data_IF_660829382412
#
_entry.id   IF_660829382412
#
_cell.length_a   1.000
_cell.length_b   1.000
_cell.length_c   1.000
_cell.angle_alpha   90.00
_cell.angle_beta   90.00
_cell.angle_gamma   90.00
#
_symmetry.space_group_name_H-M   'P 1'
#
loop_
_entity.id
_entity.type
_entity.pdbx_description
1 polymer ?
#
# COMPACT_ATOMS: atom_id res chain seq x y z
N UNK A 1 17.68 -4.46 12.26
CA UNK A 1 18.17 -4.89 11.27
C UNK A 1 17.27 -6.11 10.42
N UNK A 2 16.58 -5.94 9.45
CA UNK A 2 16.33 -7.22 8.28
C UNK A 2 17.58 -8.14 8.59
N UNK A 3 17.95 -9.50 8.73
CA UNK A 3 18.94 -9.79 8.76
C UNK A 3 19.13 -11.31 8.71
N UNK A 4 19.91 -12.43 8.71
CA UNK A 4 19.62 -13.78 8.39
C UNK A 4 19.72 -13.83 10.31
N UNK A 5 20.62 -13.06 11.45
CA UNK A 5 20.72 -13.50 12.29
C UNK A 5 19.18 -12.81 12.93
N UNK A 6 18.52 -11.88 12.53
CA UNK A 6 17.35 -11.61 13.50
C UNK A 6 15.93 -12.04 12.83
N UNK A 7 15.64 -12.52 11.71
CA UNK A 7 14.79 -13.33 11.55
C UNK A 7 14.41 -14.24 10.90
N UNK A 8 16.08 -15.12 11.19
CA UNK A 8 16.14 -16.81 11.33
C UNK A 8 15.63 -17.45 9.80
N UNK A 9 15.47 -16.34 8.65
CA UNK A 9 15.16 -16.79 7.44
C UNK A 9 16.39 -16.25 6.09
N UNK A 10 16.78 -16.77 5.10
CA UNK A 10 17.43 -15.84 4.34
C UNK A 10 16.59 -14.78 3.61
N UNK A 11 17.42 -13.91 3.58
CA UNK A 11 17.01 -12.60 3.11
C UNK A 11 17.16 -12.43 1.48
N UNK A 12 16.01 -12.02 0.64
CA UNK A 12 16.58 -12.13 -0.88
C UNK A 12 15.98 -11.20 -2.00
N UNK A 13 16.80 -10.63 -2.78
CA UNK A 13 15.72 -9.45 -3.13
C UNK A 13 14.83 -9.53 -3.98
N UNK A 14 13.96 -8.97 -4.25
CA UNK A 14 12.60 -9.28 -5.21
C UNK A 14 12.90 -10.05 -6.55
N UNK A 15 13.87 -8.92 -6.70
CA UNK A 15 14.13 -9.20 -8.37
C UNK A 15 15.59 -9.62 -8.35
N UNK A 16 15.62 -10.70 -7.60
CA UNK A 16 17.69 -10.74 -7.45
C UNK A 16 18.27 -9.67 -7.68
N UNK A 17 20.05 -10.19 -7.16
CA UNK A 17 20.74 -9.11 -6.82
C UNK A 17 20.89 -8.01 -7.70
N UNK A 18 21.24 -8.48 -8.87
CA UNK A 18 20.81 -7.41 -10.33
C UNK A 18 19.79 -6.88 -10.60
N UNK A 19 18.35 -6.65 -10.38
CA UNK A 19 17.50 -6.21 -10.57
C UNK A 19 16.67 -7.04 -11.72
N UNK A 20 17.32 -8.11 -12.14
CA UNK A 20 17.08 -8.68 -13.35
C UNK A 20 16.28 -9.41 -13.71
N UNK A 21 15.81 -10.07 -12.40
CA UNK A 21 15.17 -10.91 -12.30
C UNK A 21 13.64 -10.71 -12.34
N UNK A 22 12.87 -10.86 -13.36
CA UNK A 22 11.19 -10.52 -13.34
C UNK A 22 10.54 -11.20 -14.48
N UNK A 23 9.25 -11.53 -14.30
CA UNK A 23 8.27 -12.02 -15.42
C UNK A 23 7.43 -10.63 -16.06
N UNK A 24 6.99 -10.89 -17.04
CA UNK A 24 6.19 -10.29 -17.84
C UNK A 24 5.01 -10.24 -17.71
N UNK A 25 4.08 -9.59 -16.96
CA UNK A 25 2.54 -9.81 -17.00
C UNK A 25 1.39 -8.92 -17.38
N UNK A 26 0.74 -9.42 -18.57
CA UNK A 26 0.34 -8.69 -19.32
C UNK A 26 -1.42 -8.76 -18.33
N UNK A 27 -1.87 -7.33 -18.36
CA UNK A 27 -3.72 -7.22 -17.53
C UNK A 27 -4.25 -7.11 -18.67
N UNK A 28 -5.64 -7.35 -18.73
CA UNK A 28 -6.53 -6.66 -19.26
C UNK A 28 -7.62 -6.05 -18.72
N UNK A 29 -8.01 -4.99 -19.43
CA UNK A 29 -8.47 -4.05 -19.00
C UNK A 29 -7.70 -3.01 -17.77
N UNK A 30 -6.70 -2.87 -18.20
CA UNK A 30 -5.79 -1.57 -16.88
C UNK A 30 -5.78 -0.51 -17.30
N UNK A 31 -5.73 0.31 -16.09
CA UNK A 31 -6.14 1.63 -16.02
C UNK A 31 -5.21 2.30 -16.89
N UNK A 32 -3.86 2.19 -16.41
CA UNK A 32 -2.53 2.77 -16.93
C UNK A 32 -1.67 2.13 -17.57
N UNK A 33 -1.42 0.82 -16.48
CA UNK A 33 -0.22 -0.10 -16.99
C UNK A 33 -0.76 -1.79 -17.47
N UNK A 34 -0.70 -1.44 -18.34
CA UNK A 34 -0.84 -2.91 -19.15
C UNK A 34 -0.04 -4.36 -19.59
N UNK A 35 0.90 -3.70 -19.19
CA UNK A 35 2.14 -4.91 -18.89
C UNK A 35 3.00 -4.39 -17.46
N UNK A 36 3.29 -5.33 -16.89
CA UNK A 36 4.10 -5.29 -15.41
C UNK A 36 5.10 -6.16 -15.80
N UNK A 37 6.36 -5.87 -15.28
CA UNK A 37 7.56 -6.36 -14.53
C UNK A 37 7.48 -6.78 -13.48
N UNK A 38 6.92 -8.01 -12.78
CA UNK A 38 6.85 -8.56 -11.31
C UNK A 38 8.27 -9.45 -10.89
N UNK A 39 8.39 -8.93 -10.11
CA UNK A 39 9.83 -9.29 -9.49
C UNK A 39 9.73 -11.00 -9.24
N UNK A 40 10.86 -11.59 -9.87
CA UNK A 40 10.81 -13.11 -10.32
C UNK A 40 10.63 -13.75 -9.24
N UNK A 41 11.47 -13.83 -7.70
CA UNK A 41 11.46 -14.17 -6.75
C UNK A 41 9.93 -14.66 -6.18
N UNK A 42 9.25 -13.00 -6.44
CA UNK A 42 7.74 -12.96 -5.70
C UNK A 42 6.98 -13.63 -7.18
N UNK A 43 7.01 -13.70 -8.02
CA UNK A 43 6.35 -14.37 -9.30
C UNK A 43 6.13 -15.96 -9.07
N UNK A 44 7.75 -16.65 -8.41
CA UNK A 44 7.82 -18.05 -8.40
C UNK A 44 7.05 -18.36 -7.00
N UNK A 45 7.10 -17.51 -6.10
CA UNK A 45 6.44 -18.21 -4.63
C UNK A 45 5.11 -19.12 -4.78
N UNK A 46 5.32 -20.10 -3.72
CA UNK A 46 3.86 -20.30 -3.77
C UNK A 46 2.91 -19.82 -3.45
N UNK A 47 2.94 -18.78 -2.12
CA UNK A 47 2.30 -18.49 -1.55
C UNK A 47 3.05 -16.96 -1.25
N UNK A 48 2.21 -15.70 -0.86
CA UNK A 48 2.57 -14.38 -0.55
C UNK A 48 1.81 -13.92 0.69
N UNK A 49 2.96 -13.50 1.65
CA UNK A 49 2.67 -12.94 2.56
C UNK A 49 3.40 -11.22 2.89
N UNK A 50 2.23 -10.54 2.50
CA UNK A 50 2.23 -9.39 2.72
C UNK A 50 2.63 -8.14 4.00
N UNK A 51 3.57 -7.97 4.60
CA UNK A 51 3.61 -7.51 5.60
C UNK A 51 3.95 -5.68 5.09
N UNK A 52 2.98 -4.87 5.51
CA UNK A 52 2.87 -3.70 5.52
C UNK A 52 3.00 -2.48 6.96
N UNK A 53 3.01 -1.63 6.52
CA UNK A 53 3.17 -0.74 7.32
C UNK A 53 2.17 0.85 7.27
N UNK A 54 1.03 1.03 7.83
CA UNK A 54 -0.14 1.77 6.80
C UNK A 54 0.56 3.24 7.52
N UNK A 55 0.46 4.36 6.54
CA UNK A 55 1.29 5.55 7.29
C UNK A 55 0.59 6.72 6.02
N UNK A 56 0.59 7.88 6.26
CA UNK A 56 0.33 8.80 5.17
C UNK A 56 1.49 9.10 3.83
N UNK A 57 1.21 9.25 2.88
CA UNK A 57 1.60 9.30 1.69
C UNK A 57 1.33 10.41 0.92
N UNK A 58 2.29 11.09 0.62
CA UNK A 58 2.49 12.82 -0.19
C UNK A 58 1.81 12.55 -1.36
N UNK A 59 1.74 11.55 -2.36
CA UNK A 59 1.30 10.93 -3.43
C UNK A 59 0.34 10.76 -3.59
N UNK A 60 -0.56 9.75 -2.40
CA UNK A 60 -1.52 8.95 -2.84
C UNK A 60 -2.30 8.88 -1.46
N UNK A 61 -2.06 9.96 -0.50
CA UNK A 61 -2.83 10.31 0.72
C UNK A 61 -2.20 9.06 2.05
N UNK A 62 -2.10 7.76 1.26
CA UNK A 62 -2.08 6.66 1.78
C UNK A 62 -1.09 5.38 1.64
N UNK A 63 -0.51 4.88 2.39
CA UNK A 63 0.08 3.73 1.82
C UNK A 63 0.32 2.25 2.77
N UNK A 64 -0.44 1.49 2.05
CA UNK A 64 -0.76 0.49 3.25
C UNK A 64 -0.14 -1.10 2.21
N UNK A 65 -0.72 -2.18 2.15
CA UNK A 65 -0.48 -3.28 1.68
C UNK A 65 -0.99 -2.59 0.00
N UNK A 66 -1.32 -2.46 -0.59
CA UNK A 66 -1.48 -1.97 -1.81
C UNK A 66 -0.20 -1.20 -2.76
N UNK A 67 -0.08 -0.34 -1.90
CA UNK A 67 1.70 -0.06 -2.58
C UNK A 67 2.37 -0.89 -2.06
N UNK A 68 2.49 -1.14 -0.80
CA UNK A 68 3.61 -2.29 -0.57
C UNK A 68 3.73 -3.38 -1.75
N UNK A 69 2.79 -3.98 -2.42
CA UNK A 69 3.09 -4.36 -3.52
C UNK A 69 3.37 -3.98 -4.33
N UNK A 70 2.58 -2.63 -4.89
CA UNK A 70 3.19 -2.17 -6.35
C UNK A 70 4.38 -1.62 -6.03
N UNK A 71 4.68 -1.01 -5.19
CA UNK A 71 6.45 -0.54 -5.26
C UNK A 71 7.67 -1.50 -4.99
N UNK A 72 7.05 -2.50 -4.17
CA UNK A 72 8.01 -3.55 -3.50
C UNK A 72 7.87 -4.83 -4.39
N UNK A 73 7.44 -4.93 -5.10
CA UNK A 73 7.09 -6.58 -6.14
C UNK A 73 7.35 -6.30 -7.48
N UNK A 74 8.15 -5.47 -7.82
CA UNK A 74 8.09 -4.64 -9.22
C UNK A 74 9.54 -4.04 -9.92
N UNK A 75 9.78 -4.11 -11.12
CA UNK A 75 11.40 -3.67 -11.41
C UNK A 75 11.47 -2.04 -11.06
N UNK A 76 12.64 -1.57 -11.06
CA UNK A 76 12.76 0.21 -10.89
C UNK A 76 11.93 0.37 -12.43
N UNK A 77 12.07 0.14 -13.21
CA UNK A 77 11.34 0.85 -14.76
C UNK A 77 9.83 1.15 -14.50
N UNK A 78 9.33 -0.22 -13.80
CA UNK A 78 8.04 0.02 -13.45
C UNK A 78 7.31 0.60 -12.43
N UNK A 79 8.55 1.00 -11.39
CA UNK A 79 8.46 2.19 -10.42
C UNK A 79 8.73 3.31 -10.98
N UNK A 80 9.39 3.81 -11.88
CA UNK A 80 9.53 5.06 -12.35
C UNK A 80 8.25 5.55 -13.18
N UNK A 81 7.89 4.46 -14.00
CA UNK A 81 6.45 4.64 -15.04
C UNK A 81 5.50 4.99 -13.97
N UNK A 82 5.40 4.51 -12.53
CA UNK A 82 4.41 4.48 -11.56
C UNK A 82 4.07 6.39 -11.41
N UNK A 83 5.48 6.86 -10.72
CA UNK A 83 5.86 8.12 -10.67
C UNK A 83 5.71 9.20 -11.53
N UNK A 84 5.71 8.28 -13.03
CA UNK A 84 5.63 9.56 -14.28
C UNK A 84 4.31 9.92 -14.13
N UNK A 85 3.00 8.98 -13.71
CA UNK A 85 2.23 9.00 -13.38
C UNK A 85 1.41 10.09 -12.80
N UNK A 86 2.21 10.27 -11.47
CA UNK A 86 2.02 11.80 -10.97
C UNK A 86 2.04 12.90 -11.52
N UNK A 87 2.84 13.02 -12.82
CA UNK A 87 2.93 14.38 -13.42
C UNK A 87 2.16 14.90 -14.12
N UNK A 88 1.01 13.56 -14.61
CA UNK A 88 0.06 14.07 -15.21
C UNK A 88 -1.22 14.36 -14.65
N UNK A 89 -2.01 15.15 -15.38
CA UNK A 89 -3.45 15.73 -15.09
C UNK A 89 -4.17 14.57 -14.34
N UNK A 90 -4.95 15.08 -13.25
CA UNK A 90 -5.08 14.24 -12.18
C UNK A 90 -4.26 13.04 -11.69
N UNK A 91 -2.86 13.71 -11.37
CA UNK A 91 -1.54 12.68 -11.48
C UNK A 91 -1.74 11.81 -10.33
N UNK A 92 -2.57 11.92 -9.14
CA UNK A 92 -3.07 11.34 -7.78
C UNK A 92 -3.62 10.63 -7.83
N UNK A 93 -4.69 10.66 -8.80
CA UNK A 93 -5.63 9.52 -9.17
C UNK A 93 -5.18 8.67 -9.72
N UNK A 94 -4.29 8.81 -11.14
CA UNK A 94 -3.64 8.21 -12.15
C UNK A 94 -2.37 7.30 -11.34
N UNK A 95 -1.86 7.63 -10.58
CA UNK A 95 -0.99 7.12 -9.66
C UNK A 95 -1.22 6.29 -9.00
N UNK A 96 -2.72 6.66 -8.16
CA UNK A 96 -3.03 5.51 -7.51
C UNK A 96 -3.75 3.79 -8.36
N UNK A 97 -4.67 4.16 -9.60
CA UNK A 97 -5.14 3.51 -10.33
C UNK A 97 -4.15 2.39 -11.24
N UNK A 98 -2.84 3.48 -11.14
CA UNK A 98 -1.73 2.56 -11.63
C UNK A 98 -0.87 1.54 -10.60
N UNK A 99 -1.07 2.15 -9.05
CA UNK A 99 -0.70 1.32 -7.94
C UNK A 99 -1.58 0.01 -8.11
N UNK A 100 -3.06 -0.06 -8.66
CA UNK A 100 -4.22 -1.33 -8.31
C UNK A 100 -3.25 -2.15 -9.52
N UNK A 101 -3.51 -1.28 -10.97
CA UNK A 101 -3.01 -2.41 -11.91
C UNK A 101 -1.46 -3.24 -11.69
N UNK A 102 -0.60 -2.59 -10.83
CA UNK A 102 0.94 -3.47 -10.53
C UNK A 102 0.82 -4.22 -9.46
N UNK A 103 -0.43 -4.15 -8.51
CA UNK A 103 -0.97 -4.86 -7.35
C UNK A 103 -1.61 -6.09 -8.44
N UNK A 104 -2.58 -6.16 -9.53
CA UNK A 104 -2.96 -6.86 -9.61
C UNK A 104 -2.40 -8.02 -10.80
N UNK A 105 -1.17 -7.15 -11.21
CA UNK A 105 -0.46 -8.14 -11.86
C UNK A 105 0.57 -9.09 -10.69
N UNK A 106 0.58 -8.48 -9.56
CA UNK A 106 1.62 -9.19 -8.91
C UNK A 106 1.09 -10.35 -8.21
N UNK A 107 -0.87 -10.11 -8.06
CA UNK A 107 -1.61 -11.03 -7.50
C UNK A 107 -2.29 -11.81 -8.72
N UNK A 108 -1.94 -11.77 -9.95
CA UNK A 108 -2.49 -12.65 -10.89
C UNK A 108 -2.13 -13.81 -10.78
N UNK A 109 -0.91 -14.73 -10.41
CA UNK A 109 -0.72 -16.20 -10.29
C UNK A 109 -0.59 -16.43 -8.71
N UNK A 110 -1.15 -15.50 -7.99
CA UNK A 110 -1.61 -15.91 -6.37
C UNK A 110 -2.97 -16.27 -5.93
N UNK A 111 -3.68 -16.50 -6.98
CA UNK A 111 -5.13 -16.49 -6.69
C UNK A 111 -5.38 -17.02 -5.35
N UNK A 112 -6.41 -16.74 -4.28
CA UNK A 112 -6.45 -17.62 -3.03
C UNK A 112 -4.82 -17.93 -1.83
N UNK A 113 -3.78 -17.42 -2.36
CA UNK A 113 -2.55 -17.73 -1.81
C UNK A 113 -1.84 -16.99 -1.20
N UNK A 114 -2.68 -15.53 -0.82
CA UNK A 114 -1.85 -14.52 0.22
C UNK A 114 -2.87 -14.36 1.42
N UNK A 115 -2.13 -13.66 2.43
CA UNK A 115 -2.50 -13.00 3.30
C UNK A 115 -2.05 -11.88 3.23
N UNK A 116 -2.39 -10.76 4.18
CA UNK A 116 -1.64 -9.45 3.96
C UNK A 116 -1.69 -9.15 5.54
N UNK A 117 -0.92 -8.33 6.14
CA UNK A 117 -1.11 -7.91 7.40
C UNK A 117 -0.34 -6.42 7.23
N UNK A 118 -0.71 -5.55 8.30
CA UNK A 118 -0.77 -4.58 8.17
C UNK A 118 -0.54 -4.25 9.49
N UNK A 119 0.21 -3.72 10.13
CA UNK A 119 0.93 -2.86 11.19
C UNK A 119 0.20 -1.32 11.76
N UNK A 120 -0.77 -0.97 12.07
CA UNK A 120 -1.22 0.42 12.12
C UNK A 120 -0.56 1.02 13.42
N UNK A 121 0.92 1.23 13.64
CA UNK A 121 1.52 2.15 14.63
C UNK A 121 2.22 3.42 14.18
N UNK A 122 2.59 3.92 14.76
CA UNK A 122 3.39 5.42 14.49
C UNK A 122 2.72 5.71 13.12
N UNK A 123 1.23 5.97 13.28
CA UNK A 123 0.79 6.44 12.27
C UNK A 123 0.83 7.79 12.32
N UNK A 124 1.94 8.07 11.15
CA UNK A 124 2.40 9.48 10.85
C UNK A 124 1.60 10.02 9.19
N UNK A 125 2.07 11.44 8.53
CA UNK A 125 1.33 11.90 7.71
C UNK A 125 1.99 11.58 6.49
N UNK A 126 3.54 10.84 7.15
CA UNK A 126 4.24 10.68 5.60
C UNK A 126 4.93 9.56 5.70
N UNK A 127 5.39 8.62 4.70
CA UNK A 127 6.01 7.17 4.85
C UNK A 127 7.77 7.03 4.96
N UNK A 128 7.31 6.32 5.93
CA UNK A 128 8.79 5.87 5.95
C UNK A 128 10.09 6.35 4.75
N UNK A 129 9.80 6.16 4.36
CA UNK A 129 10.82 6.89 2.69
C UNK A 129 11.28 8.22 2.92
N UNK A 130 10.57 8.87 3.87
CA UNK A 130 11.15 10.40 4.25
C UNK A 130 12.47 10.51 5.11
N UNK A 131 12.89 11.10 5.30
CA UNK A 131 14.06 10.85 5.91
C UNK A 131 13.76 11.84 7.40
N UNK A 132 12.95 12.01 7.71
CA UNK A 132 12.98 12.75 8.67
C UNK A 132 11.82 12.44 10.06
N UNK A 133 11.66 12.07 10.91
CA UNK A 133 10.66 11.59 12.08
C UNK A 133 9.35 12.23 12.19
N UNK A 134 8.37 12.06 12.27
CA UNK A 134 7.34 12.57 12.17
C UNK A 134 6.26 12.27 13.87
N UNK A 135 5.48 12.82 14.24
CA UNK A 135 4.80 12.79 15.74
C UNK A 135 3.57 11.73 15.00
N UNK A 136 2.99 10.51 15.51
CA UNK A 136 1.86 9.95 14.92
C UNK A 136 0.62 11.35 15.50
N UNK A 137 -0.50 11.02 13.90
CA UNK A 137 -1.18 12.14 14.13
C UNK A 137 -2.73 11.19 14.52
N UNK A 138 -2.28 9.98 14.75
CA UNK A 138 -3.60 9.31 15.34
C UNK A 138 -3.09 8.46 16.57
N UNK A 139 -3.06 7.53 17.84
CA UNK A 139 -3.20 6.67 18.13
C UNK A 139 -2.39 5.34 17.59
N UNK A 140 -1.86 4.35 18.24
CA UNK A 140 -1.91 2.75 17.27
C UNK A 140 -3.07 2.28 17.34
N UNK A 141 -3.43 1.94 16.37
CA UNK A 141 -4.58 0.91 16.45
C UNK A 141 -4.13 -0.58 16.45
N UNK A 142 -2.94 -1.23 16.42
CA UNK A 142 -2.62 -2.63 16.37
C UNK A 142 -2.41 -2.94 14.48
N UNK A 143 -2.60 -4.42 15.31
CA UNK A 143 -2.27 -5.64 13.93
C UNK A 143 -3.47 -5.33 13.05
N UNK A 144 -4.05 -5.26 11.85
CA UNK A 144 -5.03 -6.13 11.02
C UNK A 144 -4.37 -7.09 10.42
N UNK A 145 -5.25 -8.13 9.82
CA UNK A 145 -4.95 -9.34 9.02
C UNK A 145 -6.20 -9.38 8.12
N UNK A 146 -5.99 -9.98 6.07
CA UNK A 146 -6.51 -10.28 6.07
C UNK A 146 -6.22 -11.10 4.69
N UNK A 147 -7.08 -11.91 4.08
CA UNK A 147 -6.88 -12.49 2.62
C UNK A 147 -7.13 -11.54 1.69
N UNK A 148 -8.04 -10.48 1.75
CA UNK A 148 -8.76 -9.51 0.84
C UNK A 148 -7.95 -8.45 1.53
N UNK A 149 -6.88 -7.95 0.01
CA UNK A 149 -6.61 -6.78 0.46
C UNK A 149 -6.96 -5.41 0.26
N UNK A 150 -8.84 -5.21 -0.77
CA UNK A 150 -9.15 -4.20 -0.30
C UNK A 150 -9.86 -3.91 0.86
N UNK A 151 -10.66 -5.09 1.62
CA UNK A 151 -11.31 -5.35 2.70
C UNK A 151 -10.22 -4.58 3.66
N UNK A 152 -9.09 -5.05 3.47
CA UNK A 152 -7.75 -4.78 4.79
C UNK A 152 -7.35 -3.40 4.55
N UNK A 153 -7.12 -2.55 3.15
CA UNK A 153 -6.96 -1.23 2.98
C UNK A 153 -7.92 -0.65 4.09
N UNK A 154 -9.42 -1.09 3.42
CA UNK A 154 -10.57 -0.38 3.46
C UNK A 154 -10.56 0.14 5.14
N UNK A 155 -10.67 -0.88 5.69
CA UNK A 155 -10.67 -1.30 7.26
C UNK A 155 -9.61 -0.21 7.65
N UNK A 156 -8.11 -0.28 7.67
CA UNK A 156 -7.20 0.51 7.95
C UNK A 156 -7.46 2.27 7.89
N UNK A 157 -7.92 2.53 7.13
CA UNK A 157 -8.14 3.59 6.36
C UNK A 157 -9.82 4.00 7.26
N UNK A 158 -10.74 3.33 7.71
CA UNK A 158 -11.78 3.86 8.46
C UNK A 158 -11.23 4.16 9.91
N UNK A 159 -10.52 3.02 10.06
CA UNK A 159 -10.18 2.93 11.75
C UNK A 159 -8.98 4.10 12.26
N UNK A 160 -8.30 3.92 10.69
CA UNK A 160 -7.26 6.16 11.12
C UNK A 160 -8.52 7.07 11.24
N UNK A 161 -9.47 7.05 10.35
CA UNK A 161 -10.27 8.03 10.01
C UNK A 161 -11.02 8.02 11.52
N UNK A 162 -11.12 7.24 12.03
CA UNK A 162 -12.35 7.26 13.59
C UNK A 162 -11.52 7.71 14.32
N UNK A 163 -10.07 7.18 14.48
CA UNK A 163 -9.20 7.43 15.61
C UNK A 163 -9.29 8.85 15.84
N UNK A 164 -9.13 9.15 17.50
CA UNK A 164 -8.86 10.42 17.98
C UNK A 164 -7.52 11.25 17.41
N UNK A 165 -7.12 12.40 17.10
CA UNK A 165 -6.11 13.27 16.32
C UNK A 165 -5.37 13.03 17.88
N UNK A 166 -3.46 13.25 17.67
CA UNK A 166 -2.82 13.30 18.67
C UNK A 166 -2.43 14.74 18.82
N UNK A 167 -2.13 15.06 20.05
CA UNK A 167 -1.69 16.91 20.13
C UNK A 167 -0.21 16.89 19.49
N UNK A 168 0.34 17.85 19.49
CA UNK A 168 1.35 18.24 18.88
C UNK A 168 1.86 17.12 17.77
N UNK A 169 1.29 17.08 16.73
CA UNK A 169 1.23 16.25 15.29
C UNK A 169 0.71 17.43 14.45
N UNK A 170 0.93 16.55 13.04
CA UNK A 170 0.16 17.36 11.85
C UNK A 170 -1.29 17.35 12.51
N UNK A 171 -1.92 16.51 12.80
CA UNK A 171 -3.33 16.30 13.46
C UNK A 171 -4.00 17.84 13.99
N UNK A 172 -2.73 18.40 15.01
CA UNK A 172 -3.46 19.64 15.72
C UNK A 172 -3.35 20.85 14.54
N UNK A 173 -2.34 20.82 13.49
CA UNK A 173 -2.07 21.78 12.56
C UNK A 173 -3.10 21.94 11.13
N UNK A 174 -3.89 21.15 11.54
CA UNK A 174 -4.84 20.56 10.42
C UNK A 174 -6.84 20.60 11.06
N UNK A 175 -6.82 20.75 12.24
CA UNK A 175 -7.72 20.70 12.98
C UNK A 175 -8.81 19.49 13.00
N UNK A 176 -7.93 18.19 13.02
CA UNK A 176 -8.47 17.13 12.30
C UNK A 176 -9.50 16.44 13.65
N UNK A 177 -10.76 16.11 13.22
CA UNK A 177 -11.48 15.27 13.78
C UNK A 177 -11.61 13.63 13.46
N UNK A 178 -12.18 12.98 14.57
CA UNK A 178 -12.62 11.79 14.13
C UNK A 178 -14.19 11.64 13.62
N UNK A 179 -13.60 10.85 12.61
CA UNK A 179 -14.71 10.49 11.32
C UNK A 179 -14.46 11.63 10.01
N UNK A 180 -13.38 12.12 10.32
CA UNK A 180 -12.59 12.99 9.05
C UNK A 180 -11.81 12.17 7.80
N UNK A 181 -11.73 12.24 6.93
CA UNK A 181 -10.76 11.72 5.94
C UNK A 181 -9.04 12.30 6.31
N UNK A 182 -8.41 11.83 7.02
CA UNK A 182 -6.92 12.66 7.87
C UNK A 182 -6.04 12.98 6.52
N UNK A 183 -5.83 11.91 5.82
CA UNK A 183 -4.80 11.98 4.80
C UNK A 183 -5.54 12.74 3.50
N UNK A 184 -6.70 13.37 3.43
CA UNK A 184 -7.00 14.02 2.51
C UNK A 184 -6.67 15.77 3.19
N UNK A 185 -7.72 15.62 4.35
CA UNK A 185 -7.17 17.28 4.66
C UNK A 185 -5.81 17.34 4.76
N UNK A 186 -4.78 16.55 5.08
CA UNK A 186 -3.55 16.60 4.83
C UNK A 186 -2.76 17.13 4.07
N UNK A 187 -3.54 16.14 3.32
CA UNK A 187 -2.13 16.23 1.38
C UNK A 187 -3.06 17.04 0.31
N UNK A 188 -4.47 16.58 0.93
CA UNK A 188 -5.14 17.14 -0.63
C UNK A 188 -5.53 16.30 -1.38
N UNK A 189 -5.30 15.12 -0.75
CA UNK A 189 -5.11 13.84 -1.89
C UNK A 189 -6.24 12.77 -0.61
N UNK A 190 -6.77 12.61 -1.70
CA UNK A 190 -8.23 11.38 -0.97
C UNK A 190 -7.78 10.01 -1.27
N UNK A 191 -7.14 9.11 -0.24
CA UNK A 191 -6.52 7.92 0.07
C UNK A 191 -7.40 7.13 -0.66
N UNK A 192 -9.20 7.13 -0.65
CA UNK A 192 -9.94 6.36 -0.77
C UNK A 192 -9.98 5.84 -2.38
N UNK A 193 -9.05 6.48 -3.37
CA UNK A 193 -9.45 6.14 -4.56
C UNK A 193 -8.54 5.19 -5.24
N UNK A 194 -7.37 4.80 -4.64
CA UNK A 194 -6.92 3.44 -4.56
C UNK A 194 -7.57 2.31 -4.19
N UNK A 195 -8.66 2.37 -2.97
CA UNK A 195 -9.57 1.34 -2.40
C UNK A 195 -10.45 1.42 -3.41
N UNK A 196 -11.03 1.93 -3.89
CA UNK A 196 -12.19 1.82 -4.84
C UNK A 196 -11.76 1.29 -6.04
N UNK A 197 -10.88 1.94 -6.78
CA UNK A 197 -9.99 1.51 -7.82
C UNK A 197 -9.69 0.16 -8.05
N UNK A 198 -8.99 -0.66 -6.57
CA UNK A 198 -8.92 -2.20 -6.37
C UNK A 198 -10.34 -2.73 -6.13
N UNK A 199 -11.08 -2.45 -6.06
CA UNK A 199 -12.49 -3.14 -5.89
C UNK A 199 -12.88 -3.08 -7.34
N UNK A 200 -13.09 -2.14 -8.11
CA UNK A 200 -13.59 -1.95 -9.31
C UNK A 200 -12.46 -2.96 -10.58
N UNK A 201 -11.41 -3.51 -10.09
CA UNK A 201 -10.57 -4.31 -10.71
C UNK A 201 -10.52 -5.35 -10.26
N UNK A 202 -11.44 -5.88 -9.40
CA UNK A 202 -11.67 -7.26 -8.64
C UNK A 202 -10.84 -7.73 -7.64
N UNK A 203 -10.01 -7.00 -7.22
CA UNK A 203 -8.80 -7.59 -6.42
C UNK A 203 -9.45 -7.73 -5.02
N UNK A 204 -10.73 -7.10 -4.77
CA UNK A 204 -11.49 -7.17 -2.94
C UNK A 204 -12.20 -6.87 -3.25
N UNK A 205 -13.25 -6.78 -2.02
CA UNK A 205 -14.34 -5.88 -1.53
C UNK A 205 -14.09 -4.91 -0.59
N UNK A 206 -15.35 -3.89 -0.86
CA UNK A 206 -14.55 -2.65 0.39
C UNK A 206 -15.48 -3.10 1.62
N UNK A 207 -16.77 -4.04 1.56
CA UNK A 207 -17.31 -4.99 3.18
C UNK A 207 -16.46 -5.66 3.63
N UNK A 208 -16.40 -5.20 5.23
CA UNK A 208 -15.75 -6.35 5.70
C UNK A 208 -16.26 -6.08 7.05
N UNK A 209 -16.21 -6.70 7.87
CA UNK A 209 -16.20 -7.27 9.31
C UNK A 209 -15.15 -7.15 10.54
N UNK A 210 -14.66 -6.60 10.97
CA UNK A 210 -14.06 -6.85 12.12
C UNK A 210 -14.02 -7.86 13.03
N UNK A 211 -12.81 -8.78 13.44
CA UNK A 211 -13.29 -9.96 13.84
C UNK A 211 -11.93 -9.64 15.10
N UNK A 212 -12.04 -9.25 16.37
CA UNK A 212 -11.47 -9.05 17.56
C UNK A 212 -10.90 -10.66 17.88
N UNK A 213 -9.26 -10.71 18.28
CA UNK A 213 -8.95 -12.22 18.22
C UNK A 213 -8.02 -12.19 19.73
#
# INVERSE_FOLDING_TARGET
GLSYATVGAPIIPANGVKEKFYYNVKLEGAYHISEVKVAGNVYDADVLVNFAHGKGHGSCGFGGVIKNLALGCTTKDVRHKLHDLEKLEEGTKKFQEGMVDVARAVLSNKAGKTVHLMWLMDIVEHCDCTPFGLVPIVPDIGILASKDIVALEKAALDLIDQAPPLPWSAAEKYDLKPGENKFLRIHGKDPYIQVYAAEKAGLGNTDYKLIEV
#
